data_IF_350436971276
#
_entry.id   IF_350436971276
#
_cell.length_a   1.000
_cell.length_b   1.000
_cell.length_c   1.000
_cell.angle_alpha   90.00
_cell.angle_beta   90.00
_cell.angle_gamma   90.00
#
_symmetry.space_group_name_H-M   'P 1'
#
loop_
_entity.id
_entity.type
_entity.pdbx_description
1 polymer ?
#
# COMPACT_ATOMS: atom_id res chain seq x y z
N UNK A 1 -75.94 -54.86 -36.53
CA UNK A 1 -74.68 -55.50 -35.33
C UNK A 1 -73.55 -54.89 -35.40
N UNK A 2 -72.90 -53.82 -35.56
CA UNK A 2 -71.76 -52.76 -34.98
C UNK A 2 -70.85 -52.76 -34.39
N UNK A 3 -69.77 -52.95 -34.97
CA UNK A 3 -68.57 -53.54 -33.94
C UNK A 3 -67.93 -51.96 -33.92
N UNK A 4 -67.83 -51.70 -32.76
CA UNK A 4 -67.02 -50.30 -32.72
C UNK A 4 -65.11 -50.60 -31.99
N UNK A 5 -64.35 -50.18 -33.00
CA UNK A 5 -63.10 -50.81 -32.72
C UNK A 5 -62.58 -49.62 -31.89
N UNK A 6 -62.06 -49.88 -30.58
CA UNK A 6 -61.39 -48.69 -29.62
C UNK A 6 -60.19 -48.90 -30.04
N UNK A 7 -59.70 -47.70 -30.29
CA UNK A 7 -57.99 -47.31 -30.52
C UNK A 7 -57.60 -46.39 -29.06
N UNK A 8 -56.97 -47.38 -28.63
CA UNK A 8 -55.66 -46.83 -27.16
C UNK A 8 -55.00 -46.45 -27.82
N UNK A 9 -54.83 -44.88 -27.95
CA UNK A 9 -53.92 -44.41 -28.14
C UNK A 9 -52.82 -44.16 -26.60
N UNK A 10 -51.69 -44.82 -26.63
CA UNK A 10 -50.67 -44.82 -25.68
C UNK A 10 -50.01 -43.92 -26.26
N UNK A 11 -50.46 -42.35 -25.39
CA UNK A 11 -49.33 -41.20 -25.00
C UNK A 11 -48.02 -41.83 -24.41
N UNK A 12 -47.08 -41.72 -25.21
CA UNK A 12 -45.77 -41.73 -24.46
C UNK A 12 -45.44 -40.48 -23.85
N UNK A 13 -45.19 -40.14 -22.48
CA UNK A 13 -44.41 -39.11 -21.66
C UNK A 13 -43.34 -39.06 -21.69
N UNK A 14 -42.60 -38.75 -22.79
CA UNK A 14 -40.99 -38.82 -23.26
C UNK A 14 -40.66 -37.66 -21.61
N UNK A 15 -40.58 -37.83 -20.79
CA UNK A 15 -39.97 -36.98 -20.09
C UNK A 15 -38.09 -36.51 -20.53
N UNK A 16 -38.44 -35.56 -20.66
CA UNK A 16 -37.19 -34.83 -21.33
C UNK A 16 -36.45 -34.15 -20.38
N UNK A 17 -35.39 -35.46 -19.24
CA UNK A 17 -34.53 -34.58 -18.46
C UNK A 17 -33.85 -33.94 -19.41
N UNK A 18 -33.90 -32.25 -18.78
CA UNK A 18 -33.30 -31.88 -19.50
C UNK A 18 -32.37 -31.56 -17.75
N UNK A 19 -31.04 -32.04 -18.65
CA UNK A 19 -29.79 -31.87 -18.27
C UNK A 19 -29.30 -30.29 -17.67
N UNK A 20 -29.99 -29.53 -16.73
CA UNK A 20 -29.67 -27.96 -16.74
C UNK A 20 -28.24 -28.14 -16.87
N UNK A 21 -27.76 -27.46 -17.76
CA UNK A 21 -26.01 -27.36 -17.26
C UNK A 21 -25.82 -26.73 -15.85
N UNK A 22 -24.99 -26.71 -14.58
CA UNK A 22 -24.93 -26.50 -13.75
C UNK A 22 -23.88 -25.01 -13.95
N UNK A 23 -24.16 -23.49 -13.70
CA UNK A 23 -23.97 -22.96 -13.85
C UNK A 23 -22.83 -22.70 -12.53
N UNK A 24 -21.83 -21.72 -12.16
CA UNK A 24 -20.96 -21.17 -11.45
C UNK A 24 -19.51 -21.16 -11.57
N UNK A 25 -18.77 -20.52 -11.14
CA UNK A 25 -17.11 -20.08 -11.04
C UNK A 25 -16.27 -21.05 -11.76
N UNK A 26 -16.00 -21.32 -12.78
CA UNK A 26 -15.23 -22.28 -13.60
C UNK A 26 -13.71 -21.65 -13.26
N UNK A 27 -13.42 -21.04 -12.57
CA UNK A 27 -11.72 -20.67 -12.55
C UNK A 27 -11.18 -21.03 -11.55
N UNK A 28 -10.50 -21.91 -11.51
CA UNK A 28 -9.70 -23.06 -10.31
C UNK A 28 -8.96 -21.78 -9.67
N UNK A 29 -8.21 -20.46 -10.07
CA UNK A 29 -7.42 -19.85 -9.09
C UNK A 29 -8.79 -18.86 -8.32
N UNK A 30 -10.31 -18.92 -8.87
CA UNK A 30 -10.85 -18.19 -7.47
C UNK A 30 -11.08 -19.06 -6.10
N UNK A 31 -11.78 -18.31 -5.10
CA UNK A 31 -11.90 -18.58 -3.84
C UNK A 31 -13.33 -19.34 -3.88
N UNK A 32 -13.86 -19.08 -4.73
CA UNK A 32 -15.85 -19.79 -5.01
C UNK A 32 -15.12 -20.71 -6.43
N UNK A 33 -14.21 -21.52 -6.47
CA UNK A 33 -14.14 -22.44 -7.68
C UNK A 33 -15.36 -23.29 -7.52
N UNK A 34 -15.95 -23.96 -7.84
CA UNK A 34 -17.12 -24.91 -8.19
C UNK A 34 -17.05 -26.36 -9.26
N UNK A 35 -15.84 -26.86 -9.15
CA UNK A 35 -15.47 -28.22 -9.84
C UNK A 35 -16.27 -28.93 -10.57
N UNK A 36 -17.78 -28.67 -10.30
CA UNK A 36 -18.87 -28.82 -10.62
C UNK A 36 -19.84 -28.37 -12.13
N UNK A 37 -19.20 -27.12 -11.75
CA UNK A 37 -19.46 -26.07 -13.18
C UNK A 37 -19.28 -26.46 -14.65
N UNK A 38 -20.18 -26.38 -15.36
CA UNK A 38 -20.14 -26.98 -16.44
C UNK A 38 -19.98 -25.68 -17.47
N UNK A 39 -20.59 -24.52 -16.88
CA UNK A 39 -20.63 -23.08 -17.55
C UNK A 39 -20.50 -21.77 -16.74
N UNK A 40 -19.65 -21.05 -17.11
CA UNK A 40 -19.48 -19.71 -16.41
C UNK A 40 -20.65 -18.88 -16.13
N UNK A 41 -20.60 -18.54 -15.04
CA UNK A 41 -22.06 -17.18 -14.46
C UNK A 41 -21.13 -16.66 -14.24
N UNK A 42 -20.18 -15.89 -14.09
CA UNK A 42 -19.52 -14.52 -13.64
C UNK A 42 -18.95 -14.36 -12.06
N UNK A 43 -19.72 -15.35 -11.77
CA UNK A 43 -19.64 -15.50 -10.12
C UNK A 43 -18.48 -15.53 -9.71
N UNK A 44 -17.33 -15.50 -9.93
CA UNK A 44 -15.97 -15.74 -9.84
C UNK A 44 -15.55 -14.76 -8.91
N UNK A 45 -15.11 -15.33 -7.57
CA UNK A 45 -14.01 -14.68 -6.52
C UNK A 45 -12.86 -14.37 -6.76
N UNK A 46 -12.15 -13.10 -5.92
CA UNK A 46 -10.65 -14.06 -6.23
C UNK A 46 -10.24 -13.15 -4.59
N UNK A 47 -9.04 -14.03 -4.05
CA UNK A 47 -8.44 -13.86 -2.92
C UNK A 47 -7.87 -11.81 -2.73
N UNK A 48 -8.49 -11.13 -1.65
CA UNK A 48 -7.90 -10.02 -1.87
C UNK A 48 -5.91 -9.85 -0.81
N UNK A 49 -5.92 -9.00 -1.69
CA UNK A 49 -4.44 -8.63 -1.16
C UNK A 49 -4.07 -7.82 -0.44
N UNK A 50 -3.48 -7.99 0.93
CA UNK A 50 -3.43 -6.54 1.63
C UNK A 50 -1.81 -6.27 1.83
N UNK A 51 -1.49 -4.71 2.40
CA UNK A 51 -0.19 -4.20 2.04
C UNK A 51 0.05 -3.51 3.24
N UNK A 52 1.24 -3.73 3.53
CA UNK A 52 1.57 -2.90 5.50
C UNK A 52 2.77 -3.00 5.45
N UNK A 53 2.88 -1.51 5.49
CA UNK A 53 4.31 -0.69 6.22
C UNK A 53 4.31 -1.09 7.65
N UNK A 54 5.77 -0.86 7.97
CA UNK A 54 6.28 -1.31 8.99
C UNK A 54 7.31 -0.60 9.46
N UNK A 55 7.49 0.30 9.90
CA UNK A 55 8.79 1.36 10.32
C UNK A 55 9.85 0.48 11.11
N UNK A 56 11.20 0.09 11.07
CA UNK A 56 12.03 -0.79 11.78
C UNK A 56 12.88 0.48 12.47
N UNK A 57 13.78 -0.30 13.27
CA UNK A 57 15.19 0.54 13.09
C UNK A 57 16.13 -0.59 14.04
N UNK A 58 17.28 -0.03 13.71
CA UNK A 58 18.14 -1.24 14.55
C UNK A 58 18.84 -0.55 15.52
N UNK A 59 18.42 -1.48 16.55
CA UNK A 59 19.18 -1.13 18.02
C UNK A 59 20.58 -2.09 18.31
N UNK A 60 21.85 -1.72 18.86
CA UNK A 60 22.59 -2.86 18.67
C UNK A 60 22.78 -4.06 17.49
N UNK A 61 22.50 -4.93 17.76
CA UNK A 61 22.73 -6.40 16.65
C UNK A 61 21.21 -6.45 16.06
N UNK A 62 19.82 -5.96 17.11
CA UNK A 62 18.74 -6.61 16.64
C UNK A 62 18.00 -5.63 15.60
N UNK A 63 17.54 -6.03 14.90
CA UNK A 63 16.02 -4.65 14.19
C UNK A 63 14.97 -4.98 14.85
N UNK A 64 14.07 -3.77 15.13
CA UNK A 64 13.09 -4.01 16.17
C UNK A 64 12.20 -2.92 15.63
N UNK A 65 10.72 -2.77 15.63
CA UNK A 65 9.43 -2.11 15.52
C UNK A 65 10.29 -0.85 16.07
N UNK A 66 9.97 0.83 15.31
CA UNK A 66 10.00 1.75 15.72
C UNK A 66 8.85 1.90 17.19
N UNK A 67 9.24 2.44 17.89
CA UNK A 67 8.01 2.81 18.74
C UNK A 67 8.38 4.14 18.48
N UNK A 68 6.79 5.09 18.45
CA UNK A 68 6.85 6.51 18.49
C UNK A 68 6.87 7.06 19.85
N UNK A 69 7.32 8.56 20.34
CA UNK A 69 7.75 8.84 21.16
C UNK A 69 9.04 7.86 22.09
N UNK A 70 9.60 7.30 21.71
CA UNK A 70 10.95 7.02 22.05
C UNK A 70 12.44 7.26 21.40
N UNK A 71 13.10 7.53 22.37
CA UNK A 71 14.70 7.96 22.16
C UNK A 71 15.51 6.77 21.76
N UNK A 72 16.06 7.18 20.39
CA UNK A 72 16.93 6.46 19.36
C UNK A 72 18.47 7.55 18.71
N UNK A 73 19.39 6.32 18.96
CA UNK A 73 20.80 6.99 18.62
C UNK A 73 20.48 6.98 16.95
N UNK A 74 20.65 8.73 16.32
CA UNK A 74 20.65 8.65 14.81
C UNK A 74 21.51 9.15 14.33
N UNK A 75 22.97 8.82 13.98
CA UNK A 75 24.29 9.32 13.59
C UNK A 75 24.77 9.98 14.77
N UNK A 76 24.78 9.97 15.83
CA UNK A 76 25.16 10.23 17.17
C UNK A 76 24.43 10.69 18.19
N UNK A 77 23.03 11.16 17.09
CA UNK A 77 21.92 12.34 18.10
C UNK A 77 21.03 11.61 18.88
N UNK A 78 20.21 12.08 19.93
CA UNK A 78 18.97 11.19 20.64
C UNK A 78 18.16 11.80 19.58
N UNK A 79 17.44 10.74 18.44
CA UNK A 79 16.15 11.29 18.27
C UNK A 79 14.99 10.91 18.45
N UNK A 80 13.97 11.49 18.76
CA UNK A 80 12.57 11.31 19.46
C UNK A 80 11.71 11.06 17.82
N UNK A 81 10.86 10.22 16.96
CA UNK A 81 10.20 10.76 16.27
C UNK A 81 8.90 10.43 16.97
N UNK A 82 7.95 11.47 16.61
CA UNK A 82 6.42 11.52 17.04
C UNK A 82 5.46 10.99 15.54
N UNK A 83 6.23 11.29 14.47
CA UNK A 83 5.26 10.56 12.89
C UNK A 83 5.98 10.36 12.02
N UNK A 84 5.93 9.31 11.18
CA UNK A 84 6.85 9.18 9.86
C UNK A 84 4.94 8.30 9.34
N UNK A 85 5.33 8.91 7.88
CA UNK A 85 4.03 8.94 7.36
C UNK A 85 4.50 9.56 5.64
N UNK A 86 3.65 8.94 4.86
CA UNK A 86 3.92 8.68 4.05
C UNK A 86 3.04 8.07 2.69
N UNK A 87 2.78 8.83 1.57
CA UNK A 87 1.89 8.30 0.34
C UNK A 87 2.78 7.70 0.00
N UNK A 88 1.58 5.75 -1.24
CA UNK A 88 2.34 4.82 -1.82
C UNK A 88 1.12 4.76 -2.91
N UNK A 89 2.02 5.35 -3.56
CA UNK A 89 0.95 5.14 -5.16
C UNK A 89 1.44 4.35 -6.66
N UNK A 90 0.62 3.88 -7.96
CA UNK A 90 1.34 3.32 -8.80
C UNK A 90 1.47 1.69 -8.33
N UNK A 91 0.70 1.54 -7.48
CA UNK A 91 1.01 -0.41 -6.56
C UNK A 91 1.15 -1.07 -7.99
N UNK A 92 2.08 -2.05 -8.47
CA UNK A 92 2.07 -3.01 -9.50
C UNK A 92 2.52 -4.18 -8.62
N UNK A 93 1.89 -5.56 -8.69
CA UNK A 93 2.37 -6.68 -8.35
C UNK A 93 2.77 -7.64 -9.36
N UNK A 94 3.81 -7.78 -9.40
CA UNK A 94 4.30 -8.68 -10.60
C UNK A 94 4.05 -10.52 -10.42
N UNK A 95 3.48 -10.68 -11.38
CA UNK A 95 3.13 -12.31 -10.95
C UNK A 95 3.92 -13.26 -11.98
N UNK A 96 4.20 -14.55 -11.63
CA UNK A 96 4.44 -15.49 -12.44
C UNK A 96 3.74 -15.67 -13.80
N UNK A 97 2.12 -14.87 -13.62
CA UNK A 97 0.90 -15.12 -14.74
C UNK A 97 0.69 -13.56 -15.48
N UNK A 98 0.99 -13.05 -15.01
CA UNK A 98 -0.08 -11.32 -15.20
C UNK A 98 0.66 -10.20 -14.12
N UNK A 99 0.87 -9.12 -14.39
CA UNK A 99 0.53 -7.92 -13.59
C UNK A 99 -0.32 -7.63 -13.01
N UNK A 100 -0.24 -7.22 -11.87
CA UNK A 100 -1.67 -6.21 -11.32
C UNK A 100 -1.39 -5.13 -11.05
N UNK A 101 -2.30 -4.14 -11.28
CA UNK A 101 -2.02 -2.59 -11.40
C UNK A 101 -2.94 -2.24 -9.87
N UNK A 102 -3.08 -1.70 -9.08
CA UNK A 102 -3.71 -0.88 -8.08
C UNK A 102 -4.23 0.49 -8.06
N UNK A 103 -5.39 0.26 -8.57
CA UNK A 103 -5.98 1.92 -8.44
C UNK A 103 -5.94 2.36 -6.79
N UNK A 104 -5.73 1.65 -6.02
CA UNK A 104 -5.80 2.49 -4.45
C UNK A 104 -4.63 2.68 -3.96
N UNK A 105 -4.38 4.21 -3.63
CA UNK A 105 -3.76 5.30 -3.23
C UNK A 105 -3.77 4.71 -1.32
N UNK A 106 -2.41 4.40 -0.43
CA UNK A 106 -2.38 4.08 0.56
C UNK A 106 -1.60 5.28 1.37
N UNK A 107 -2.11 5.67 2.14
CA UNK A 107 -1.24 6.94 3.25
C UNK A 107 -1.01 5.48 4.61
N UNK A 108 0.74 5.60 4.61
CA UNK A 108 1.06 5.03 5.79
C UNK A 108 1.48 5.38 6.57
N UNK A 109 0.93 5.57 7.84
CA UNK A 109 1.01 6.28 9.14
C UNK A 109 1.86 5.44 9.88
N UNK A 110 1.89 6.04 11.24
CA UNK A 110 2.57 5.37 12.70
C UNK A 110 1.18 4.39 13.37
N UNK A 111 0.19 4.09 12.49
CA UNK A 111 -0.77 3.37 13.17
C UNK A 111 -0.29 1.84 12.31
N UNK A 112 0.23 0.87 12.77
CA UNK A 112 0.00 -0.26 12.18
C UNK A 112 -0.90 -0.73 11.50
N UNK A 113 -1.43 -0.59 10.21
CA UNK A 113 -2.59 -1.43 9.43
C UNK A 113 -2.30 -1.82 8.29
N UNK A 114 -3.27 -2.80 7.96
CA UNK A 114 -2.97 -3.15 6.83
C UNK A 114 -4.07 -2.53 5.49
N UNK A 115 -3.56 -2.23 4.24
CA UNK A 115 -4.01 -1.67 3.47
C UNK A 115 -4.93 -2.79 2.38
N UNK A 116 -5.86 -2.73 1.78
CA UNK A 116 -6.62 -3.62 0.95
C UNK A 116 -6.22 -2.65 -0.29
N UNK A 117 -5.24 -3.96 -1.13
CA UNK A 117 -4.88 -3.00 -2.51
C UNK A 117 -5.79 -3.53 -3.84
N UNK A 118 -6.73 -4.22 -3.54
CA UNK A 118 -7.35 -5.35 -4.46
C UNK A 118 -7.54 -6.92 -4.45
N UNK A 119 -8.32 -7.48 -5.53
CA UNK A 119 -8.65 -8.76 -5.71
C UNK A 119 -7.60 -9.10 -6.78
N UNK A 120 -6.66 -10.16 -6.29
CA UNK A 120 -5.76 -11.05 -7.69
C UNK A 120 -5.94 -12.66 -7.26
N UNK A 121 -5.70 -12.94 -8.75
CA UNK A 121 -5.78 -14.58 -9.10
C UNK A 121 -4.57 -15.05 -8.09
N UNK A 122 -4.96 -16.65 -7.73
CA UNK A 122 -3.75 -17.16 -7.26
C UNK A 122 -2.56 -17.44 -7.81
N UNK A 123 -1.78 -16.77 -7.59
CA UNK A 123 -0.45 -16.64 -8.95
C UNK A 123 1.28 -16.46 -7.45
N UNK A 124 2.19 -16.47 -7.92
CA UNK A 124 3.53 -16.98 -7.32
C UNK A 124 3.77 -15.15 -7.77
N UNK A 125 4.08 -14.55 -6.51
CA UNK A 125 4.41 -12.85 -6.65
C UNK A 125 5.93 -13.17 -6.63
N UNK A 126 6.79 -12.57 -7.52
CA UNK A 126 7.69 -12.36 -8.06
C UNK A 126 8.15 -10.62 -7.61
N UNK A 127 7.59 -9.70 -7.58
CA UNK A 127 7.91 -8.27 -7.45
C UNK A 127 6.77 -7.53 -6.47
N UNK A 128 7.07 -6.37 -5.90
CA UNK A 128 5.78 -5.37 -5.72
C UNK A 128 7.30 -4.41 -6.48
N UNK A 129 6.02 -2.99 -6.71
CA UNK A 129 6.22 -2.26 -7.60
C UNK A 129 5.66 -0.77 -6.82
N UNK A 130 5.91 0.43 -6.38
CA UNK A 130 5.11 1.32 -5.81
C UNK A 130 6.09 2.40 -6.00
N UNK A 131 5.43 3.83 -5.94
CA UNK A 131 5.90 4.79 -5.95
C UNK A 131 5.46 5.45 -4.28
N UNK A 132 6.64 6.35 -3.71
CA UNK A 132 6.52 6.73 -2.64
C UNK A 132 6.13 8.15 -2.62
N UNK A 133 5.18 9.15 -2.77
CA UNK A 133 4.39 10.07 -2.73
C UNK A 133 2.89 10.03 -4.11
N UNK A 134 2.88 10.82 -4.44
CA UNK A 134 1.87 11.18 -5.22
C UNK A 134 1.74 11.10 -7.12
N UNK A 135 1.37 10.38 -7.70
CA UNK A 135 1.49 10.26 -9.13
C UNK A 135 1.49 12.28 -9.49
N UNK A 136 1.35 12.88 -10.66
CA UNK A 136 1.32 14.25 -11.16
C UNK A 136 -0.05 14.00 -10.99
N UNK A 137 -1.06 13.29 -12.03
CA UNK A 137 -2.56 13.20 -12.23
C UNK A 137 -3.20 13.28 -11.55
N UNK A 138 -2.73 13.06 -9.75
CA UNK A 138 -3.55 12.94 -8.86
C UNK A 138 -2.98 14.40 -7.61
N UNK A 139 -1.42 14.54 -8.29
CA UNK A 139 -1.04 15.58 -7.12
C UNK A 139 -1.40 16.82 -7.31
N UNK A 140 -2.09 17.24 -8.07
CA UNK A 140 -2.39 18.63 -8.12
C UNK A 140 -3.79 18.96 -8.15
N UNK A 141 -4.73 17.66 -7.97
CA UNK A 141 -5.92 18.04 -7.53
C UNK A 141 -5.99 18.12 -6.28
N UNK A 142 -7.17 19.60 -5.76
CA UNK A 142 -7.67 20.06 -4.86
C UNK A 142 -8.18 18.86 -3.84
N UNK A 143 -7.91 18.94 -2.55
CA UNK A 143 -8.60 17.86 -1.62
C UNK A 143 -9.83 17.25 -1.48
N UNK A 144 -10.75 18.37 -2.02
CA UNK A 144 -12.07 18.39 -1.77
C UNK A 144 -12.92 18.10 -3.06
N UNK A 145 -12.02 17.68 -3.91
CA UNK A 145 -11.90 16.63 -5.37
C UNK A 145 -11.94 15.30 -5.54
N UNK A 146 -11.21 15.27 -4.59
CA UNK A 146 -10.62 13.58 -4.58
C UNK A 146 -11.84 12.84 -3.98
N UNK A 147 -11.82 11.67 -4.52
CA UNK A 147 -12.55 10.80 -3.82
C UNK A 147 -12.66 10.47 -2.44
N UNK A 148 -14.11 10.71 -2.08
CA UNK A 148 -14.44 10.97 -0.42
C UNK A 148 -13.52 9.74 0.34
N UNK A 149 -13.10 8.16 -0.36
CA UNK A 149 -12.65 7.04 0.51
C UNK A 149 -11.49 6.79 0.12
N UNK A 150 -10.31 8.19 -0.33
CA UNK A 150 -8.93 8.24 -0.69
C UNK A 150 -8.13 9.02 0.00
N UNK A 151 -7.26 8.98 0.65
CA UNK A 151 -6.17 9.41 1.41
C UNK A 151 -5.92 10.71 1.74
N UNK A 152 -6.56 10.69 0.25
CA UNK A 152 -5.97 12.07 -0.45
C UNK A 152 -7.00 13.41 -0.09
N UNK A 153 -8.56 12.71 0.20
CA UNK A 153 -9.55 13.62 0.55
C UNK A 153 -9.70 14.46 1.60
N UNK A 154 -9.96 15.66 1.99
CA UNK A 154 -9.84 16.66 3.18
C UNK A 154 -9.23 17.18 3.16
N UNK A 155 -9.17 18.70 3.85
CA UNK A 155 -8.47 19.81 4.10
C UNK A 155 -7.52 19.65 5.76
N UNK A 156 -7.52 18.90 6.32
CA UNK A 156 -7.12 18.48 7.56
C UNK A 156 -5.64 17.73 7.53
N UNK A 157 -4.79 17.97 8.61
CA UNK A 157 -3.94 17.42 8.71
C UNK A 157 -3.98 15.59 8.53
N UNK A 158 -5.14 15.13 8.11
CA UNK A 158 -5.21 13.59 7.64
C UNK A 158 -4.83 13.65 5.83
N UNK A 159 -4.95 14.70 5.02
CA UNK A 159 -4.62 14.52 3.67
C UNK A 159 -3.33 14.94 3.26
N UNK A 160 -2.36 15.42 4.24
CA UNK A 160 -1.13 15.72 4.15
C UNK A 160 -0.84 17.10 2.93
N UNK A 161 -1.93 17.59 2.84
CA UNK A 161 -1.61 18.50 1.52
C UNK A 161 -1.12 20.16 2.06
N UNK A 162 0.01 20.39 1.07
CA UNK A 162 0.22 21.71 1.37
C UNK A 162 -0.84 22.97 0.24
N UNK A 163 -0.65 22.89 -0.65
CA UNK A 163 -1.89 23.62 -1.51
C UNK A 163 -2.39 23.35 -2.97
N UNK A 164 -2.70 23.25 -3.74
CA UNK A 164 -2.69 23.16 -4.93
C UNK A 164 -1.48 23.12 -5.95
N UNK A 165 -0.89 24.41 -5.57
CA UNK A 165 0.67 24.79 -6.52
C UNK A 165 1.56 23.14 -6.04
N UNK A 166 1.79 23.52 -4.99
CA UNK A 166 2.66 22.32 -4.35
C UNK A 166 2.38 20.92 -4.06
N UNK A 167 0.97 20.86 -3.89
CA UNK A 167 0.40 19.52 -3.62
C UNK A 167 0.66 18.88 -2.91
N UNK A 168 0.60 17.53 -2.69
CA UNK A 168 0.80 16.50 -1.15
C UNK A 168 2.27 16.58 -1.10
N UNK A 169 2.04 16.23 0.48
CA UNK A 169 3.44 15.85 0.91
C UNK A 169 3.66 14.51 1.28
N UNK A 170 4.60 14.32 0.03
CA UNK A 170 4.71 12.65 -0.63
C UNK A 170 5.53 11.68 0.87
N UNK A 171 6.28 12.33 1.93
CA UNK A 171 7.43 11.63 3.14
C UNK A 171 7.19 12.81 4.23
N UNK A 172 6.92 12.21 5.08
CA UNK A 172 6.66 13.43 6.38
C UNK A 172 7.10 12.62 7.42
N UNK A 173 8.24 13.22 8.27
CA UNK A 173 8.54 13.13 9.52
C UNK A 173 8.63 14.59 10.39
N UNK A 174 7.84 14.06 11.44
CA UNK A 174 8.17 14.80 13.23
C UNK A 174 8.48 14.76 14.11
N UNK A 175 9.35 15.05 14.84
CA UNK A 175 9.67 14.54 16.23
C UNK A 175 10.54 16.14 16.35
N UNK A 176 11.54 15.22 17.29
CA UNK A 176 12.63 16.06 17.99
C UNK A 176 14.18 15.65 18.01
N UNK A 177 15.28 16.37 18.34
CA UNK A 177 16.45 15.87 17.89
C UNK A 177 17.59 16.77 18.97
N UNK A 178 17.78 15.86 20.19
CA UNK A 178 18.43 16.68 21.27
C UNK A 178 20.09 17.03 20.08
N UNK A 179 20.26 18.08 19.97
CA UNK A 179 21.20 18.56 19.35
C UNK A 179 22.31 19.20 20.28
N UNK A 180 22.25 19.43 20.89
CA UNK A 180 23.39 20.34 21.88
C UNK A 180 23.52 19.21 23.26
N UNK A 181 23.17 17.89 23.03
CA UNK A 181 23.16 17.09 23.82
C UNK A 181 22.89 16.84 25.25
N UNK A 182 21.75 17.56 25.92
CA UNK A 182 21.96 17.81 27.28
C UNK A 182 20.62 16.92 27.72
N UNK A 183 19.79 16.34 26.95
CA UNK A 183 19.41 15.07 27.14
C UNK A 183 17.93 15.37 27.27
N UNK A 184 17.69 16.89 26.90
CA UNK A 184 16.16 17.75 27.17
C UNK A 184 16.01 17.95 25.25
N UNK A 185 14.69 18.00 25.17
CA UNK A 185 14.18 18.26 23.81
C UNK A 185 13.73 19.47 24.08
N UNK A 186 14.58 20.94 23.32
CA UNK A 186 13.96 22.30 22.98
C UNK A 186 12.32 22.59 22.33
N UNK A 187 11.71 23.02 22.67
CA UNK A 187 10.48 23.02 22.00
C UNK A 187 10.57 24.34 20.93
N UNK A 188 11.39 24.49 20.35
CA UNK A 188 11.37 25.63 19.38
C UNK A 188 12.23 24.95 18.00
N UNK A 189 13.01 26.13 17.41
CA UNK A 189 13.46 25.53 16.00
C UNK A 189 14.63 24.50 15.77
N UNK A 190 14.84 25.05 17.07
CA UNK A 190 16.59 24.52 17.06
C UNK A 190 16.90 22.88 17.41
N UNK A 191 15.85 22.21 17.45
CA UNK A 191 15.26 20.94 17.90
C UNK A 191 14.34 20.31 17.76
N UNK A 192 13.38 20.93 16.94
CA UNK A 192 11.84 20.45 16.73
C UNK A 192 12.47 19.71 14.97
N UNK A 193 12.11 18.92 14.72
CA UNK A 193 12.30 18.06 13.36
C UNK A 193 11.01 17.99 12.57
N UNK A 194 10.55 18.98 11.62
CA UNK A 194 9.41 18.85 10.88
C UNK A 194 10.00 19.20 9.04
N UNK A 195 10.46 17.58 8.92
CA UNK A 195 10.39 17.58 7.33
C UNK A 195 9.44 16.65 6.70
N UNK A 196 8.96 17.88 5.58
CA UNK A 196 8.13 17.48 4.80
C UNK A 196 8.62 17.22 3.26
N UNK A 197 8.56 16.49 2.78
CA UNK A 197 8.75 16.59 1.56
C UNK A 197 7.55 16.06 0.25
N UNK A 198 7.83 16.32 -0.76
CA UNK A 198 7.13 16.49 -2.14
C UNK A 198 7.63 16.97 -2.95
N UNK A 199 6.61 17.81 -4.32
CA UNK A 199 6.95 17.63 -5.40
C UNK A 199 7.08 16.73 -5.86
N UNK A 200 6.74 16.77 -7.48
CA UNK A 200 6.45 16.21 -8.52
C UNK A 200 8.08 15.23 -9.01
N UNK A 201 9.27 16.40 -9.21
CA UNK A 201 10.48 15.75 -9.43
C UNK A 201 11.00 14.67 -8.25
N UNK A 202 10.59 14.99 -6.83
CA UNK A 202 10.97 13.63 -5.38
C UNK A 202 9.66 12.95 -5.94
N UNK A 203 9.26 12.40 -6.93
CA UNK A 203 8.37 11.29 -6.48
C UNK A 203 9.82 10.18 -6.77
N UNK A 204 9.51 8.97 -6.32
CA UNK A 204 10.44 7.79 -5.97
C UNK A 204 9.37 6.40 -6.24
N UNK A 205 10.27 6.00 -7.08
CA UNK A 205 9.81 4.48 -7.32
C UNK A 205 10.67 2.96 -6.83
N UNK A 206 9.90 2.00 -6.19
CA UNK A 206 10.35 1.26 -5.30
C UNK A 206 10.74 -0.19 -5.80
N UNK A 207 11.23 -0.94 -6.41
CA UNK A 207 10.88 -2.11 -6.87
C UNK A 207 11.80 -2.82 -5.84
N UNK A 208 10.94 -4.40 -5.34
CA UNK A 208 11.21 -5.47 -4.51
C UNK A 208 10.94 -6.71 -5.03
N UNK A 209 12.37 -7.50 -5.01
CA UNK A 209 11.71 -8.83 -5.35
C UNK A 209 11.22 -9.45 -3.86
N UNK A 210 10.26 -10.25 -4.56
CA UNK A 210 9.45 -11.20 -3.70
C UNK A 210 10.34 -12.68 -3.31
N UNK A 211 10.79 -13.32 -2.90
CA UNK A 211 11.16 -14.64 -2.96
C UNK A 211 9.35 -15.74 -2.09
N UNK A 212 9.66 -16.88 -2.76
CA UNK A 212 8.90 -17.85 -2.21
C UNK A 212 7.68 -17.29 -1.41
N UNK A 213 7.27 -16.22 -2.33
CA UNK A 213 5.46 -15.97 -1.53
C UNK A 213 4.50 -16.16 -2.89
N UNK A 214 3.64 -16.78 -2.26
CA UNK A 214 2.17 -16.95 -3.20
C UNK A 214 1.01 -16.13 -2.96
N UNK A 215 0.36 -16.15 -3.57
CA UNK A 215 -1.35 -15.10 -3.33
C UNK A 215 -2.35 -16.42 -3.48
N UNK A 216 -2.59 -17.83 -2.53
CA UNK A 216 -3.45 -18.38 -2.03
C UNK A 216 -4.82 -18.21 -2.22
N UNK A 217 -5.96 -19.01 -1.88
CA UNK A 217 -7.41 -18.77 -2.07
C UNK A 217 -7.77 -17.68 -0.74
N UNK A 218 -7.35 -17.77 -0.06
CA UNK A 218 -7.15 -17.26 1.57
C UNK A 218 -7.35 -15.75 1.28
N UNK A 219 -6.13 -15.50 0.50
CA UNK A 219 -5.85 -13.78 0.28
C UNK A 219 -4.10 -14.18 0.87
N UNK A 220 -3.48 -12.74 0.58
CA UNK A 220 -2.20 -12.58 0.97
C UNK A 220 -2.15 -11.27 1.76
N UNK A 221 -1.11 -11.10 2.79
CA UNK A 221 -0.44 -10.14 3.29
C UNK A 221 0.95 -10.02 3.05
N UNK A 222 1.26 -8.45 2.45
CA UNK A 222 2.57 -8.27 2.10
C UNK A 222 3.03 -7.55 3.39
N UNK A 223 4.02 -7.98 3.70
CA UNK A 223 4.73 -6.79 5.32
C UNK A 223 5.95 -5.82 4.43
N UNK A 224 6.15 -4.79 4.40
CA UNK A 224 7.10 -4.35 4.09
C UNK A 224 7.56 -3.32 5.23
N UNK A 225 9.05 -3.26 5.45
CA UNK A 225 9.24 -2.97 6.44
C UNK A 225 10.10 -1.79 5.87
N UNK A 226 10.65 -0.62 6.81
CA UNK A 226 10.96 0.62 6.85
C UNK A 226 12.15 0.71 7.45
N UNK A 227 13.11 0.70 6.95
CA UNK A 227 14.19 0.81 7.39
C UNK A 227 14.47 2.85 8.06
N UNK A 228 13.95 3.04 9.20
CA UNK A 228 14.14 4.82 10.02
C UNK A 228 15.48 5.03 10.14
N UNK A 229 16.80 4.49 10.11
CA UNK A 229 18.11 4.61 9.72
C UNK A 229 18.37 4.98 8.64
N UNK A 230 17.97 4.35 7.98
CA UNK A 230 18.24 4.41 6.02
C UNK A 230 18.03 5.74 5.74
N UNK A 231 16.75 6.60 6.15
CA UNK A 231 16.53 7.92 6.14
C UNK A 231 17.30 8.99 5.94
N UNK A 232 18.33 8.30 6.94
CA UNK A 232 19.61 9.53 7.52
C UNK A 232 20.54 9.34 7.20
N UNK A 233 20.89 8.64 5.84
CA UNK A 233 22.32 7.96 5.45
C UNK A 233 23.03 9.66 4.78
N UNK A 234 24.04 9.67 5.36
CA UNK A 234 24.66 10.77 4.93
C UNK A 234 23.80 12.11 5.09
N UNK A 235 23.12 12.64 5.89
CA UNK A 235 22.10 13.26 6.15
C UNK A 235 22.57 13.97 7.27
N UNK A 236 22.82 15.56 7.21
CA UNK A 236 23.22 16.48 8.33
C UNK A 236 22.20 16.60 9.30
N UNK A 237 21.83 15.77 9.98
CA UNK A 237 20.27 15.48 10.57
C UNK A 237 20.64 17.50 11.45
N UNK A 238 21.56 17.67 12.23
CA UNK A 238 21.54 18.46 13.22
C UNK A 238 21.54 20.06 12.63
N UNK A 239 21.68 19.93 11.57
CA UNK A 239 21.87 21.51 10.59
C UNK A 239 20.51 21.57 9.59
N UNK A 240 19.74 20.64 9.63
CA UNK A 240 18.67 19.99 8.72
C UNK A 240 17.25 19.42 9.26
N UNK A 241 16.65 20.35 9.86
CA UNK A 241 15.51 20.04 10.78
C UNK A 241 14.07 20.31 10.54
N UNK A 242 13.88 21.14 9.43
CA UNK A 242 13.24 21.61 8.59
C UNK A 242 13.10 21.78 6.99
N UNK A 243 11.94 21.70 6.63
CA UNK A 243 12.09 22.02 5.10
C UNK A 243 10.48 22.78 4.87
N UNK A 244 10.79 23.51 3.54
CA UNK A 244 9.87 24.15 3.15
C UNK A 244 9.92 24.23 1.25
N UNK A 245 8.74 23.55 0.80
CA UNK A 245 9.11 23.50 -0.90
C UNK A 245 9.36 24.93 -1.93
N UNK A 246 9.02 25.82 -0.90
CA UNK A 246 8.80 27.30 -1.77
C UNK A 246 10.74 27.69 -1.25
N UNK A 247 11.01 27.50 -0.49
CA UNK A 247 12.15 28.27 0.61
C UNK A 247 13.46 27.52 1.07
N UNK A 248 12.97 26.52 1.40
CA UNK A 248 14.04 25.53 2.01
C UNK A 248 13.72 23.63 0.97
N UNK A 249 13.62 23.72 -0.02
CA UNK A 249 13.52 22.65 -0.40
C UNK A 249 14.85 21.40 -0.14
N UNK A 250 16.11 21.51 0.11
CA UNK A 250 17.09 20.84 -0.16
C UNK A 250 17.08 19.73 0.68
N UNK A 251 16.82 19.95 1.83
CA UNK A 251 16.67 19.12 3.39
C UNK A 251 15.58 17.62 2.62
N UNK A 252 14.49 18.31 1.95
CA UNK A 252 13.30 17.10 1.41
C UNK A 252 13.95 16.32 0.49
N UNK A 253 14.45 17.14 -0.31
CA UNK A 253 15.19 16.58 -1.95
C UNK A 253 16.18 15.09 -1.30
N UNK A 254 17.04 15.67 -0.39
CA UNK A 254 18.08 14.67 0.30
C UNK A 254 17.14 12.98 0.49
N UNK A 255 16.42 13.27 1.45
CA UNK A 255 15.72 12.25 2.39
C UNK A 255 15.18 11.15 1.01
N UNK A 256 14.02 12.28 0.15
CA UNK A 256 13.67 11.69 -0.76
C UNK A 256 14.64 10.72 -1.43
N UNK A 257 16.10 10.87 -1.89
CA UNK A 257 16.93 10.36 -2.51
C UNK A 257 17.20 9.03 -1.67
N UNK A 258 17.64 9.41 -0.49
CA UNK A 258 17.61 8.28 0.53
C UNK A 258 16.18 6.93 0.32
N UNK A 259 15.17 7.62 0.51
CA UNK A 259 13.59 6.55 0.30
C UNK A 259 13.57 5.71 -0.49
N UNK A 260 14.35 6.01 -1.68
CA UNK A 260 14.09 4.57 -2.59
C UNK A 260 14.73 3.43 -2.03
N UNK A 261 15.54 3.89 -0.77
CA UNK A 261 16.81 2.48 -0.24
C UNK A 261 16.17 1.86 0.76
N UNK A 262 15.19 2.22 1.63
CA UNK A 262 14.58 1.62 2.82
C UNK A 262 14.16 1.14 2.96
N UNK A 263 13.15 0.31 1.75
CA UNK A 263 12.12 -0.51 2.02
C UNK A 263 12.73 -2.00 1.72
N UNK A 264 12.13 -2.75 2.27
CA UNK A 264 12.56 -4.56 2.07
C UNK A 264 11.25 -5.22 2.31
N UNK A 265 10.99 -6.51 1.55
CA UNK A 265 10.24 -7.17 2.00
C UNK A 265 10.30 -7.85 3.38
N UNK A 266 9.47 -8.07 4.06
CA UNK A 266 9.90 -8.71 5.70
C UNK A 266 9.60 -10.29 4.87
N UNK A 267 10.35 -11.20 5.59
CA UNK A 267 10.40 -12.75 5.27
C UNK A 267 9.99 -13.33 6.25
#
# INVERSE_FOLDING_TARGET
>A
MRNIIFCMCAIALITLNSCQEREGCTDPNAVNYDVLAQSEDNSCTFPNVQLRFVPTIVVGEDTGRLGFGQDYDINGLNVRFDQIRFYVDDIILVTSKENFESETIVLATEADKSHDIGKLKVADLQELKFSVGVNSTRNHIAPELQPMNSPLFGNDSSSQNWDEDDGYIFFKIEGAVDVNGDGVYEQDMSEIMSIHCGLDDNLKTVTLPVTEQSIDRVGYELTVEVDVRGIFTDYDLPNKLFTRPDTIPQPGIEIMNNVENIFSIKE
#
